data_IF_731767453347
#
_entry.id   IF_731767453347
#
_cell.length_a   1.000
_cell.length_b   1.000
_cell.length_c   1.000
_cell.angle_alpha   90.00
_cell.angle_beta   90.00
_cell.angle_gamma   90.00
#
_symmetry.space_group_name_H-M   'P 1'
#
loop_
_entity.id
_entity.type
_entity.pdbx_description
1 polymer ?
#
# COMPACT_ATOMS: atom_id res chain seq x y z
N UNK A 1 -37.69 -46.22 -60.44
CA UNK A 1 -37.17 -47.40 -59.86
C UNK A 1 -35.53 -46.84 -61.40
N UNK A 2 -34.65 -47.18 -61.19
CA UNK A 2 -33.29 -47.34 -61.02
C UNK A 2 -32.32 -45.72 -61.58
N UNK A 3 -31.17 -45.86 -61.43
CA UNK A 3 -30.27 -44.70 -62.40
C UNK A 3 -29.43 -45.52 -63.15
N UNK A 4 -29.07 -44.12 -64.31
CA UNK A 4 -27.25 -44.21 -63.93
C UNK A 4 -26.84 -42.42 -63.86
N UNK A 5 -25.92 -42.10 -63.43
CA UNK A 5 -24.24 -43.02 -63.72
C UNK A 5 -23.51 -42.57 -65.62
N UNK A 6 -22.16 -42.47 -65.32
CA UNK A 6 -21.27 -42.41 -64.66
C UNK A 6 -21.17 -40.56 -64.22
N UNK A 7 -20.07 -39.64 -64.23
CA UNK A 7 -18.59 -40.06 -65.61
C UNK A 7 -17.71 -38.80 -64.54
N UNK A 8 -16.83 -38.27 -65.03
CA UNK A 8 -15.80 -37.57 -63.76
C UNK A 8 -15.38 -36.12 -65.06
N UNK A 9 -14.73 -35.21 -64.35
CA UNK A 9 -13.87 -34.57 -64.61
C UNK A 9 -13.40 -33.56 -63.38
N UNK A 10 -11.83 -33.42 -62.99
CA UNK A 10 -11.54 -32.97 -62.50
C UNK A 10 -10.67 -31.49 -62.47
N UNK A 11 -10.56 -30.72 -61.80
CA UNK A 11 -9.86 -29.25 -61.62
C UNK A 11 -10.03 -28.72 -60.77
N UNK A 12 -8.77 -28.63 -59.47
CA UNK A 12 -8.88 -27.61 -58.24
C UNK A 12 -8.90 -26.07 -58.59
N UNK A 13 -9.10 -24.97 -57.85
CA UNK A 13 -8.82 -24.07 -57.49
C UNK A 13 -9.56 -23.56 -55.98
N UNK A 14 -8.52 -23.42 -55.09
CA UNK A 14 -8.91 -22.90 -53.65
C UNK A 14 -9.25 -22.13 -53.60
N UNK A 15 -10.58 -22.14 -52.61
CA UNK A 15 -10.55 -21.32 -51.35
C UNK A 15 -10.92 -21.51 -50.38
N UNK A 16 -11.08 -21.98 -49.25
CA UNK A 16 -11.73 -22.41 -48.14
C UNK A 16 -11.34 -22.38 -46.52
N UNK A 17 -11.70 -22.39 -45.47
CA UNK A 17 -11.85 -21.07 -44.10
C UNK A 17 -10.77 -21.90 -43.34
N UNK A 18 -10.60 -21.04 -42.03
CA UNK A 18 -10.73 -21.54 -40.69
C UNK A 18 -11.38 -22.60 -40.31
N UNK A 19 -11.10 -23.83 -39.58
CA UNK A 19 -10.55 -23.35 -38.05
C UNK A 19 -9.88 -23.96 -37.00
N UNK A 20 -9.87 -23.61 -35.98
CA UNK A 20 -9.90 -24.18 -33.87
C UNK A 20 -8.18 -24.32 -33.85
N UNK A 21 -8.66 -24.70 -32.47
CA UNK A 21 -7.21 -25.54 -32.17
C UNK A 21 -7.39 -26.93 -31.99
N UNK A 22 -5.77 -27.98 -31.90
CA UNK A 22 -5.96 -28.39 -30.91
C UNK A 22 -4.45 -28.59 -30.57
N UNK A 23 -4.23 -29.75 -29.46
CA UNK A 23 -2.86 -29.56 -28.84
C UNK A 23 -1.91 -30.80 -29.09
N UNK A 24 -0.70 -30.32 -29.07
CA UNK A 24 0.63 -31.31 -29.19
C UNK A 24 1.87 -31.08 -28.49
N UNK A 25 2.36 -32.64 -28.35
CA UNK A 25 3.74 -32.04 -27.46
C UNK A 25 5.17 -32.15 -27.99
N UNK A 26 5.99 -32.44 -27.71
CA UNK A 26 7.73 -32.68 -28.37
C UNK A 26 7.93 -31.51 -28.80
N UNK A 27 9.60 -31.13 -28.84
CA UNK A 27 10.58 -31.58 -27.84
C UNK A 27 11.59 -30.89 -27.61
N UNK A 28 12.45 -30.86 -27.02
CA UNK A 28 13.72 -29.85 -26.58
C UNK A 28 14.93 -30.21 -27.38
N UNK A 29 15.98 -29.46 -27.81
CA UNK A 29 17.09 -29.27 -27.82
C UNK A 29 17.75 -28.52 -26.64
N UNK A 30 19.23 -29.31 -26.32
CA UNK A 30 20.34 -28.69 -25.09
C UNK A 30 21.25 -27.41 -25.81
N UNK A 31 21.77 -27.23 -24.50
CA UNK A 31 22.81 -26.40 -24.24
C UNK A 31 23.15 -24.98 -24.68
N UNK A 32 23.93 -23.82 -24.32
CA UNK A 32 24.57 -24.13 -23.43
C UNK A 32 24.26 -22.94 -22.11
N UNK A 33 25.09 -23.30 -20.88
CA UNK A 33 25.87 -22.63 -19.83
C UNK A 33 25.57 -20.86 -20.31
N UNK A 34 25.70 -20.20 -19.13
CA UNK A 34 25.71 -19.72 -17.82
C UNK A 34 25.49 -18.97 -17.29
N UNK A 35 25.21 -18.45 -16.54
CA UNK A 35 24.89 -16.98 -15.47
C UNK A 35 24.27 -17.43 -14.13
N UNK A 36 24.54 -18.05 -13.75
CA UNK A 36 23.66 -18.09 -12.06
C UNK A 36 24.09 -17.45 -11.24
N UNK A 37 23.47 -16.66 -10.17
CA UNK A 37 23.85 -16.45 -8.85
C UNK A 37 22.37 -15.18 -8.26
N UNK A 38 21.29 -16.06 -7.87
CA UNK A 38 20.60 -15.72 -6.57
C UNK A 38 21.01 -16.92 -5.64
N UNK A 39 21.40 -16.99 -5.07
CA UNK A 39 21.85 -17.63 -3.54
C UNK A 39 20.44 -17.86 -2.93
N UNK A 40 19.52 -18.90 -3.08
CA UNK A 40 18.47 -18.90 -2.06
C UNK A 40 18.97 -18.95 -0.66
N UNK A 41 18.73 -18.16 0.37
CA UNK A 41 19.30 -18.56 1.55
C UNK A 41 18.64 -19.11 2.19
N UNK A 42 18.58 -20.48 2.28
CA UNK A 42 17.95 -21.71 3.38
C UNK A 42 19.15 -21.71 4.14
N UNK A 43 18.81 -21.00 5.36
CA UNK A 43 19.46 -21.32 6.29
C UNK A 43 18.28 -21.56 7.54
N UNK A 44 18.37 -22.60 8.11
CA UNK A 44 18.11 -23.62 9.56
C UNK A 44 16.87 -23.14 10.08
N UNK A 45 15.97 -23.82 9.89
CA UNK A 45 14.74 -24.21 11.11
C UNK A 45 15.30 -24.88 11.74
N UNK A 46 15.99 -24.18 12.88
CA UNK A 46 15.82 -24.52 14.32
C UNK A 46 14.29 -24.48 14.43
N UNK A 47 13.74 -25.19 15.41
CA UNK A 47 13.06 -25.71 16.04
C UNK A 47 13.06 -24.77 17.34
N UNK A 48 12.98 -23.34 17.33
CA UNK A 48 12.13 -22.44 18.44
C UNK A 48 10.30 -23.36 18.83
N UNK A 49 10.69 -23.94 20.21
CA UNK A 49 9.97 -24.56 20.71
C UNK A 49 8.53 -23.70 20.47
N UNK A 50 7.11 -23.97 20.12
CA UNK A 50 6.11 -23.17 20.55
C UNK A 50 6.38 -22.96 21.60
N UNK A 51 6.50 -21.83 22.17
CA UNK A 51 6.53 -20.68 23.56
C UNK A 51 4.87 -20.87 23.05
N UNK A 52 4.08 -21.04 23.96
CA UNK A 52 2.58 -20.73 23.89
C UNK A 52 2.51 -19.55 23.98
N UNK A 53 1.93 -19.13 23.35
CA UNK A 53 1.42 -17.40 23.55
C UNK A 53 -0.13 -17.10 24.38
N UNK A 54 0.20 -17.49 25.31
CA UNK A 54 -0.67 -17.70 26.75
C UNK A 54 -1.51 -16.92 26.64
N UNK A 55 -2.65 -16.74 25.69
CA UNK A 55 -3.80 -15.85 25.70
C UNK A 55 -3.90 -14.74 27.07
N UNK A 56 -3.61 -13.81 26.89
CA UNK A 56 -3.54 -12.45 28.17
C UNK A 56 -4.88 -12.22 27.97
N UNK A 57 -5.98 -12.48 27.30
CA UNK A 57 -7.35 -11.94 27.84
C UNK A 57 -8.13 -13.13 28.84
N UNK A 58 -7.71 -12.96 29.57
CA UNK A 58 -8.06 -13.38 30.91
C UNK A 58 -9.45 -13.76 31.25
N UNK A 59 -10.31 -14.73 30.97
CA UNK A 59 -11.59 -15.03 31.00
C UNK A 59 -12.26 -14.55 32.16
N UNK A 60 -12.39 -13.37 32.43
CA UNK A 60 -12.96 -12.74 34.04
C UNK A 60 -13.97 -13.50 34.45
N UNK A 61 -13.93 -14.57 34.86
CA UNK A 61 -15.23 -15.48 35.78
C UNK A 61 -16.04 -14.56 36.60
N UNK A 62 -15.15 -14.17 38.00
CA UNK A 62 -16.01 -13.13 38.65
C UNK A 62 -15.28 -12.33 38.80
N UNK A 63 -15.78 -11.09 39.64
CA UNK A 63 -15.25 -9.96 40.28
C UNK A 63 -13.56 -9.64 40.79
N UNK A 64 -13.73 -10.77 41.83
CA UNK A 64 -12.04 -11.22 42.13
C UNK A 64 -11.37 -11.84 40.92
N UNK A 65 -11.34 -12.43 40.64
CA UNK A 65 -10.29 -12.74 38.98
C UNK A 65 -9.98 -11.48 38.40
N UNK A 66 -11.16 -10.71 38.04
CA UNK A 66 -10.42 -8.94 37.72
C UNK A 66 -9.77 -8.31 38.23
N UNK A 67 -10.10 -8.34 40.00
CA UNK A 67 -9.40 -7.40 40.82
C UNK A 67 -7.59 -8.37 40.84
N UNK A 68 -8.01 -9.64 40.99
CA UNK A 68 -6.59 -10.33 41.13
C UNK A 68 -5.55 -10.46 39.70
N UNK A 69 -5.82 -10.80 38.79
CA UNK A 69 -6.04 -11.06 37.27
C UNK A 69 -5.51 -9.55 36.83
N UNK A 70 -6.93 -9.28 36.61
CA UNK A 70 -6.84 -8.43 35.50
C UNK A 70 -6.39 -6.77 35.90
N UNK A 71 -6.63 -6.27 36.78
CA UNK A 71 -6.10 -5.14 37.47
C UNK A 71 -4.52 -4.47 37.42
N UNK A 72 -3.75 -5.85 38.02
CA UNK A 72 -2.43 -5.92 37.87
C UNK A 72 -1.78 -5.69 36.82
N UNK A 73 -1.93 -6.79 35.71
CA UNK A 73 -2.08 -6.28 34.32
C UNK A 73 -2.16 -5.22 33.82
N UNK A 74 -3.19 -4.87 33.96
CA UNK A 74 -3.21 -3.42 33.05
C UNK A 74 -2.25 -2.05 33.88
N UNK A 75 -2.22 -1.91 35.45
CA UNK A 75 -1.05 -1.39 36.10
C UNK A 75 -0.09 -1.48 35.84
N UNK A 76 0.50 -2.14 35.32
CA UNK A 76 2.04 -2.84 35.17
C UNK A 76 1.90 -2.60 33.84
N UNK A 77 0.65 -2.24 32.52
CA UNK A 77 0.96 -1.66 31.32
C UNK A 77 0.81 0.09 31.18
N UNK A 78 0.14 0.33 32.28
CA UNK A 78 -0.07 1.80 32.36
C UNK A 78 1.08 2.14 33.15
N UNK A 79 2.23 1.63 33.87
CA UNK A 79 3.62 1.78 34.32
C UNK A 79 4.44 2.13 33.42
N UNK A 80 4.33 0.83 32.40
CA UNK A 80 5.04 0.62 31.08
C UNK A 80 5.32 1.53 30.12
N UNK A 81 3.76 1.69 29.75
CA UNK A 81 3.87 2.51 28.71
C UNK A 81 4.64 3.85 29.33
N UNK A 82 4.20 4.62 30.63
CA UNK A 82 4.66 5.71 31.15
C UNK A 82 6.68 5.52 31.03
N UNK A 83 6.67 4.48 31.28
CA UNK A 83 8.35 4.43 31.34
C UNK A 83 9.11 4.80 29.82
N UNK A 84 8.08 4.17 28.81
CA UNK A 84 8.98 4.12 27.78
C UNK A 84 8.25 5.06 26.92
N UNK A 85 7.08 5.69 27.03
CA UNK A 85 6.79 6.74 26.64
C UNK A 85 7.28 8.63 26.75
N UNK A 86 7.22 8.35 28.61
CA UNK A 86 7.40 9.48 29.16
C UNK A 86 6.32 10.15 29.03
N UNK A 87 5.22 9.82 29.12
CA UNK A 87 4.25 10.50 29.14
C UNK A 87 3.06 10.57 30.89
N UNK A 88 2.88 11.68 30.81
CA UNK A 88 1.64 11.47 32.41
C UNK A 88 0.83 10.31 32.47
N UNK A 89 0.04 10.09 33.50
CA UNK A 89 -0.90 9.39 33.87
C UNK A 89 -1.79 9.54 33.03
N UNK A 90 -2.12 11.03 32.91
CA UNK A 90 -3.35 11.42 32.13
C UNK A 90 -3.12 10.81 30.98
N UNK A 91 -2.49 11.32 30.37
CA UNK A 91 -1.86 11.17 28.74
C UNK A 91 -1.75 9.57 28.35
N UNK A 92 -1.46 8.58 29.08
CA UNK A 92 -1.00 7.58 28.79
C UNK A 92 -2.76 6.40 29.22
N UNK A 93 -3.52 7.21 30.07
CA UNK A 93 -4.88 6.33 30.34
C UNK A 93 -5.38 6.81 28.79
N UNK A 94 -5.00 8.36 28.13
CA UNK A 94 -5.78 8.53 26.80
C UNK A 94 -5.13 7.95 25.76
N UNK A 95 -4.51 7.66 25.26
CA UNK A 95 -3.35 6.80 24.59
C UNK A 95 -4.05 4.72 24.89
N UNK A 96 -4.26 4.37 25.99
CA UNK A 96 -4.95 3.27 25.93
C UNK A 96 -6.52 3.09 26.08
N UNK A 97 -7.19 4.51 25.93
CA UNK A 97 -8.65 4.50 25.37
C UNK A 97 -8.46 4.39 24.47
N UNK A 98 -7.81 4.95 23.32
CA UNK A 98 -7.97 5.56 22.12
C UNK A 98 -7.35 4.46 21.08
N UNK A 99 -6.64 3.07 22.10
CA UNK A 99 -5.85 1.74 21.38
C UNK A 99 -6.17 0.88 22.43
N UNK A 100 -7.22 0.61 22.44
CA UNK A 100 -7.61 -0.58 23.46
C UNK A 100 -7.21 -1.76 23.41
N UNK A 101 -6.62 -2.35 22.13
CA UNK A 101 -5.92 -3.55 22.03
C UNK A 101 -4.28 -3.78 22.64
N UNK A 102 -4.20 -2.75 23.31
CA UNK A 102 -2.88 -2.16 23.98
C UNK A 102 -3.13 -3.29 25.05
N UNK A 103 -4.31 -3.26 25.38
CA UNK A 103 -4.87 -4.35 27.02
C UNK A 103 -4.54 -5.70 26.17
N UNK A 104 -4.56 -6.33 25.24
CA UNK A 104 -4.52 -7.27 24.94
C UNK A 104 -2.57 -7.81 24.98
N UNK A 105 -2.02 -6.87 24.94
CA UNK A 105 -0.59 -7.20 24.84
C UNK A 105 0.27 -7.68 25.84
N UNK A 106 1.40 -8.68 25.72
CA UNK A 106 2.35 -8.61 27.24
C UNK A 106 3.12 -7.20 27.16
N UNK A 107 3.69 -7.19 28.48
CA UNK A 107 5.05 -6.19 29.35
C UNK A 107 5.85 -6.15 27.83
N UNK A 108 6.60 -7.40 27.35
CA UNK A 108 7.86 -7.63 26.31
C UNK A 108 6.80 -7.61 25.40
N UNK A 109 5.71 -7.80 24.64
CA UNK A 109 5.45 -7.58 23.22
C UNK A 109 5.15 -5.87 23.13
N UNK A 110 4.75 -5.32 24.18
CA UNK A 110 4.92 -3.74 23.99
C UNK A 110 6.72 -3.44 23.86
N UNK A 111 7.20 -3.96 25.13
CA UNK A 111 8.60 -3.48 25.03
C UNK A 111 9.68 -3.81 23.72
N UNK A 112 9.09 -4.87 22.81
CA UNK A 112 9.83 -5.61 22.07
C UNK A 112 9.26 -4.44 20.96
N UNK A 113 8.11 -4.19 20.39
CA UNK A 113 7.78 -3.45 19.73
C UNK A 113 8.10 -1.58 19.43
N UNK A 114 8.15 -1.56 21.03
CA UNK A 114 9.04 -0.54 21.21
C UNK A 114 10.06 -0.12 20.48
N UNK A 115 11.22 -1.00 21.02
CA UNK A 115 12.52 -0.91 20.39
C UNK A 115 12.77 -1.19 19.10
N UNK A 116 11.95 -2.07 18.52
CA UNK A 116 12.05 -1.95 17.56
C UNK A 116 11.76 -1.03 16.40
N UNK A 117 10.77 -0.07 17.27
CA UNK A 117 10.60 1.37 16.06
C UNK A 117 11.99 2.41 16.22
N UNK A 118 13.04 2.18 17.79
CA UNK A 118 13.82 3.53 18.38
C UNK A 118 14.78 2.44 17.30
N UNK A 119 15.07 1.29 17.10
CA UNK A 119 16.49 0.61 16.51
C UNK A 119 15.95 1.27 15.02
N UNK A 120 14.86 1.25 14.62
CA UNK A 120 14.25 1.81 12.94
C UNK A 120 14.57 3.17 12.89
N UNK A 121 15.00 4.61 13.85
CA UNK A 121 14.99 5.60 13.55
C UNK A 121 13.46 6.17 14.45
N UNK A 122 12.93 5.68 14.45
CA UNK A 122 11.38 5.92 14.76
C UNK A 122 11.34 6.90 16.21
N UNK A 123 11.07 8.62 16.16
CA UNK A 123 11.00 9.27 17.19
C UNK A 123 10.06 9.00 18.39
N UNK A 124 10.54 8.74 19.74
CA UNK A 124 9.78 8.59 20.30
C UNK A 124 8.45 10.00 20.98
N UNK A 125 8.46 11.14 19.92
CA UNK A 125 7.39 11.69 20.15
C UNK A 125 6.30 11.28 18.98
N UNK A 126 6.66 10.47 17.58
CA UNK A 126 6.12 10.13 16.69
C UNK A 126 5.25 8.54 17.08
N UNK A 127 6.15 8.02 17.84
CA UNK A 127 5.21 6.40 18.62
C UNK A 127 4.20 6.82 19.59
N UNK A 128 4.53 8.40 20.38
CA UNK A 128 3.31 8.73 21.21
C UNK A 128 1.98 8.69 20.28
N UNK A 129 2.68 9.67 18.92
CA UNK A 129 1.34 9.78 18.44
C UNK A 129 0.50 8.74 17.21
N UNK A 130 1.24 7.75 17.42
CA UNK A 130 0.91 6.08 16.89
C UNK A 130 0.85 5.08 17.77
N UNK A 131 0.64 5.25 18.84
CA UNK A 131 0.86 4.68 20.32
C UNK A 131 -0.01 3.04 19.51
N UNK A 132 -1.15 2.63 18.62
CA UNK A 132 -1.44 1.70 17.64
C UNK A 132 -0.41 0.79 17.34
N UNK A 133 0.59 1.20 16.84
CA UNK A 133 2.35 0.23 16.31
C UNK A 133 2.52 -0.29 17.35
N UNK A 134 2.52 -0.19 18.62
CA UNK A 134 3.24 -1.02 19.69
C UNK A 134 1.78 -2.19 20.29
N UNK A 135 0.86 -2.07 19.15
CA UNK A 135 -0.34 -3.06 19.42
C UNK A 135 -0.18 -4.46 18.43
N UNK A 136 1.12 -4.29 17.51
CA UNK A 136 1.74 -5.91 16.72
C UNK A 136 1.95 -6.59 17.57
N UNK A 137 1.60 -8.20 16.98
CA UNK A 137 1.59 -9.45 17.39
C UNK A 137 3.04 -9.46 16.32
N UNK A 138 3.70 -10.78 17.39
CA UNK A 138 5.18 -11.04 16.80
C UNK A 138 6.08 -10.05 16.54
N UNK A 139 6.98 -10.85 15.70
CA UNK A 139 7.22 -9.96 14.78
C UNK A 139 7.73 -9.05 13.83
N UNK A 140 5.82 -9.05 13.24
CA UNK A 140 5.43 -8.13 11.79
C UNK A 140 5.94 -6.91 11.89
N UNK A 141 5.75 -6.30 13.33
CA UNK A 141 6.16 -4.89 12.84
C UNK A 141 7.32 -4.72 12.44
N UNK A 142 8.45 -5.03 13.10
CA UNK A 142 9.88 -5.33 12.59
C UNK A 142 9.87 -5.93 11.07
N UNK A 143 9.27 -6.95 10.49
CA UNK A 143 9.36 -7.42 9.42
C UNK A 143 8.47 -6.18 8.76
N UNK A 144 7.51 -5.40 8.90
CA UNK A 144 7.29 -3.84 7.73
C UNK A 144 8.36 -3.36 8.05
N UNK A 145 9.40 -2.92 9.84
CA UNK A 145 9.83 -1.89 9.47
C UNK A 145 11.07 -1.86 8.30
N UNK A 146 12.08 -3.19 8.59
CA UNK A 146 13.02 -3.81 7.69
C UNK A 146 12.96 -3.85 6.22
N UNK A 147 11.38 -3.39 6.27
CA UNK A 147 10.83 -3.84 4.49
C UNK A 147 10.83 -2.42 4.33
N UNK A 148 10.33 -1.31 4.81
CA UNK A 148 10.32 0.22 4.54
C UNK A 148 11.61 0.88 4.63
N UNK A 149 12.41 0.23 5.42
CA UNK A 149 14.42 0.74 5.40
C UNK A 149 15.11 0.86 4.11
N UNK A 150 15.10 -0.45 3.52
CA UNK A 150 15.16 -0.15 2.17
C UNK A 150 15.12 1.13 1.05
N UNK A 151 13.99 1.61 2.01
CA UNK A 151 13.60 3.41 1.09
C UNK A 151 14.84 4.11 1.46
N UNK A 152 15.63 3.80 2.23
CA UNK A 152 16.51 5.09 3.10
C UNK A 152 15.75 6.47 3.19
N UNK A 153 14.31 6.63 3.45
CA UNK A 153 13.80 7.13 3.74
C UNK A 153 13.85 7.86 5.04
N UNK A 154 13.10 8.80 5.75
CA UNK A 154 12.77 9.16 7.25
C UNK A 154 11.36 8.16 7.63
N UNK A 155 12.27 7.12 8.47
CA UNK A 155 10.83 6.44 8.81
C UNK A 155 9.44 6.59 9.71
N UNK A 156 9.76 8.04 10.23
CA UNK A 156 8.62 8.64 11.21
C UNK A 156 7.78 9.21 10.26
N UNK A 157 8.39 9.21 8.82
CA UNK A 157 7.40 10.10 7.62
C UNK A 157 6.46 9.00 7.13
N UNK A 158 7.07 7.53 7.32
CA UNK A 158 7.04 5.96 6.43
C UNK A 158 5.82 5.56 7.32
N UNK A 159 5.41 5.49 8.77
CA UNK A 159 4.41 5.12 9.56
C UNK A 159 3.34 4.97 9.38
N UNK A 160 2.51 6.15 8.08
CA UNK A 160 1.17 5.55 7.13
C UNK A 160 1.23 4.36 6.80
N UNK A 161 2.17 3.86 6.06
CA UNK A 161 2.43 2.62 5.43
C UNK A 161 2.64 1.40 6.28
N UNK A 162 2.98 1.27 7.62
CA UNK A 162 2.53 0.36 8.82
C UNK A 162 1.41 -0.16 8.85
N UNK A 163 0.39 0.41 8.16
CA UNK A 163 -0.90 -0.03 8.70
C UNK A 163 -1.51 -0.87 7.23
N UNK A 164 -0.68 -0.91 6.18
CA UNK A 164 -0.81 -2.39 4.97
C UNK A 164 -0.44 -3.41 5.73
N UNK A 165 -0.85 -4.49 4.42
CA UNK A 165 -0.53 -6.00 5.05
C UNK A 165 0.94 -5.93 4.36
N UNK A 166 1.57 -6.96 4.67
CA UNK A 166 3.16 -7.51 4.55
C UNK A 166 3.13 -6.91 2.87
N UNK A 167 2.20 -7.73 2.26
CA UNK A 167 2.16 -7.83 0.74
C UNK A 167 2.17 -6.47 0.29
N UNK A 168 1.22 -5.72 0.25
CA UNK A 168 0.75 -4.56 -0.12
C UNK A 168 1.89 -3.52 0.55
N UNK A 169 2.38 -3.32 1.59
CA UNK A 169 4.28 -2.69 2.13
C UNK A 169 5.04 -3.05 1.10
N UNK A 170 5.22 -4.48 0.82
CA UNK A 170 6.36 -4.78 -0.29
C UNK A 170 6.07 -3.95 -1.97
N UNK A 171 5.06 -4.33 -2.08
CA UNK A 171 4.61 -3.90 -3.66
C UNK A 171 4.77 -2.13 -3.22
N UNK A 172 4.78 -1.37 -1.94
CA UNK A 172 4.76 0.01 -1.81
C UNK A 172 6.02 0.52 -2.24
N UNK A 173 7.16 -0.09 -1.87
CA UNK A 173 8.42 -0.14 -1.80
C UNK A 173 8.87 -0.67 -3.23
N UNK A 174 8.55 -1.77 -3.69
CA UNK A 174 9.30 -2.26 -4.87
C UNK A 174 8.61 -0.83 -6.47
N UNK A 175 6.92 -0.11 -6.38
CA UNK A 175 6.59 0.98 -6.93
C UNK A 175 7.52 2.15 -7.23
N UNK A 176 7.80 2.01 -5.34
CA UNK A 176 8.93 3.51 -5.73
C UNK A 176 10.36 3.15 -5.94
N UNK A 177 10.85 2.37 -5.54
CA UNK A 177 12.11 2.11 -6.28
C UNK A 177 12.65 1.74 -7.40
N UNK A 178 11.29 0.78 -8.27
CA UNK A 178 11.24 0.75 -9.84
C UNK A 178 11.08 1.82 -10.68
N UNK A 179 10.50 3.21 -9.86
CA UNK A 179 9.89 4.74 -11.05
C UNK A 179 10.86 5.40 -10.82
N UNK A 180 12.01 5.82 -10.49
CA UNK A 180 13.07 6.49 -10.25
C UNK A 180 13.15 7.39 -11.45
N UNK A 181 13.10 6.88 -12.50
CA UNK A 181 13.19 7.26 -13.67
C UNK A 181 14.30 8.20 -13.87
N UNK A 182 14.47 9.31 -14.93
CA UNK A 182 15.54 10.47 -14.60
C UNK A 182 15.69 11.41 -13.54
N UNK A 183 14.89 11.18 -12.37
CA UNK A 183 14.79 12.14 -11.50
C UNK A 183 15.50 11.62 -10.04
N UNK A 184 15.77 12.86 -9.62
CA UNK A 184 16.92 12.81 -8.50
C UNK A 184 16.65 11.97 -6.98
N UNK A 185 15.24 11.95 -7.20
CA UNK A 185 14.04 11.81 -5.59
C UNK A 185 13.67 10.61 -6.09
N UNK A 186 13.24 10.08 -5.14
CA UNK A 186 12.24 8.59 -4.92
C UNK A 186 10.90 9.20 -5.54
N UNK A 187 10.01 8.31 -6.07
CA UNK A 187 8.59 8.84 -6.85
C UNK A 187 7.74 9.15 -5.41
N UNK A 188 7.92 9.07 -4.26
CA UNK A 188 7.14 9.34 -2.82
C UNK A 188 8.12 11.13 -2.56
N UNK A 189 9.31 11.23 -2.97
CA UNK A 189 9.54 12.19 -2.73
C UNK A 189 9.50 13.43 -3.57
N UNK A 190 9.46 12.86 -5.01
CA UNK A 190 9.06 13.51 -6.08
C UNK A 190 7.40 14.35 -6.12
N UNK A 191 6.38 13.46 -6.04
CA UNK A 191 5.14 13.71 -5.71
C UNK A 191 5.08 14.34 -4.63
N UNK A 192 5.74 14.27 -3.39
CA UNK A 192 5.60 15.19 -2.43
C UNK A 192 5.73 16.50 -2.45
N UNK A 193 6.90 16.65 -3.19
CA UNK A 193 7.42 18.50 -3.31
C UNK A 193 6.48 18.60 -5.00
N UNK A 194 5.96 18.20 -5.95
CA UNK A 194 5.27 18.46 -6.93
C UNK A 194 3.50 18.68 -6.85
N UNK A 195 3.27 18.22 -5.21
CA UNK A 195 2.25 18.34 -4.90
C UNK A 195 1.90 19.33 -3.69
N UNK A 196 3.36 20.11 -3.54
CA UNK A 196 3.23 20.87 -2.59
C UNK A 196 2.86 20.60 -0.77
N UNK A 197 3.40 18.92 -0.81
CA UNK A 197 2.58 18.82 0.73
C UNK A 197 3.87 17.80 1.25
N UNK A 198 3.99 17.70 2.31
CA UNK A 198 5.08 16.85 3.55
C UNK A 198 4.88 15.12 2.99
N UNK A 199 5.82 14.46 2.60
CA UNK A 199 6.25 12.65 2.81
C UNK A 199 5.00 12.22 3.45
N UNK A 200 4.91 12.51 4.74
CA UNK A 200 3.73 11.66 5.56
C UNK A 200 2.49 11.93 5.47
N UNK A 201 2.07 13.17 4.98
CA UNK A 201 1.12 13.65 4.27
C UNK A 201 0.45 12.54 2.62
N UNK A 202 1.51 12.48 1.90
CA UNK A 202 1.20 11.72 0.61
C UNK A 202 1.40 10.59 1.35
N UNK A 203 1.99 9.92 2.27
CA UNK A 203 2.04 8.33 2.58
C UNK A 203 0.55 8.42 2.81
N UNK A 204 0.07 9.40 3.88
CA UNK A 204 -1.42 9.09 4.34
C UNK A 204 -2.47 8.71 2.80
N UNK A 205 -2.08 9.33 1.94
CA UNK A 205 -2.86 9.54 0.98
C UNK A 205 -2.50 8.27 0.50
N UNK A 206 -1.52 7.83 -0.26
CA UNK A 206 -1.42 6.41 -1.15
C UNK A 206 -1.85 5.27 -0.42
N UNK A 207 -2.07 5.06 1.15
CA UNK A 207 -2.85 3.83 1.68
C UNK A 207 -4.44 4.16 1.32
N UNK A 208 -4.85 5.35 1.28
CA UNK A 208 -6.29 5.49 0.64
C UNK A 208 -6.35 5.43 -0.58
N UNK A 209 -5.88 5.67 -1.57
CA UNK A 209 -5.71 5.97 -3.28
C UNK A 209 -4.22 4.94 -3.76
N UNK A 210 -4.08 3.65 -3.75
CA UNK A 210 -3.34 2.88 -3.89
C UNK A 210 -2.68 2.52 -5.09
N UNK A 211 -3.89 2.99 -5.96
CA UNK A 211 -3.44 3.09 -7.56
C UNK A 211 -2.28 4.62 -7.91
N UNK A 212 -2.00 5.39 -7.24
CA UNK A 212 -0.87 6.47 -6.98
C UNK A 212 0.42 5.77 -7.20
N UNK A 213 0.31 4.64 -6.65
CA UNK A 213 1.85 4.21 -6.54
C UNK A 213 1.96 3.33 -8.06
N UNK A 214 0.80 2.96 -8.81
CA UNK A 214 0.96 1.81 -9.26
C UNK A 214 0.85 2.17 -10.88
N UNK A 215 0.46 3.71 -11.04
CA UNK A 215 0.55 4.62 -12.48
C UNK A 215 1.91 5.03 -12.15
N UNK A 216 2.68 4.85 -13.43
CA UNK A 216 4.33 5.38 -13.72
C UNK A 216 4.10 6.73 -13.59
N UNK A 217 5.48 7.41 -12.89
CA UNK A 217 5.20 8.84 -12.12
C UNK A 217 6.05 10.01 -13.49
N UNK A 218 5.72 9.68 -14.52
CA UNK A 218 5.72 10.25 -15.80
C UNK A 218 4.23 10.55 -16.40
N UNK A 219 3.37 9.34 -16.24
CA UNK A 219 2.20 9.87 -16.52
C UNK A 219 1.19 10.74 -15.27
N UNK A 220 2.05 10.38 -13.98
CA UNK A 220 1.39 11.53 -13.22
C UNK A 220 1.29 12.86 -13.75
N UNK A 221 3.16 13.05 -13.76
CA UNK A 221 3.45 14.75 -13.97
C UNK A 221 2.84 15.06 -15.24
N UNK A 222 2.26 14.04 -16.23
CA UNK A 222 1.67 14.97 -17.49
C UNK A 222 0.39 15.00 -17.02
N UNK A 223 -0.73 14.44 -15.90
CA UNK A 223 -2.43 14.90 -15.71
C UNK A 223 -2.14 15.90 -14.82
N UNK A 224 -0.85 15.92 -13.89
CA UNK A 224 -0.39 17.33 -13.51
C UNK A 224 -0.50 18.33 -13.87
N UNK A 225 0.50 18.50 -14.89
CA UNK A 225 0.36 19.81 -16.17
C UNK A 225 -0.26 19.63 -16.44
N UNK A 226 -1.29 19.43 -16.91
CA UNK A 226 -2.60 19.04 -17.79
C UNK A 226 -3.51 20.12 -16.36
N UNK A 227 -3.90 19.40 -15.45
CA UNK A 227 -4.59 20.29 -14.48
C UNK A 227 -4.12 21.64 -13.97
N UNK A 228 -2.77 21.60 -14.03
CA UNK A 228 -2.49 23.55 -14.01
C UNK A 228 -2.65 24.20 -15.02
N UNK A 229 -2.43 23.22 -16.26
CA UNK A 229 -2.88 24.23 -17.78
C UNK A 229 -4.29 24.50 -17.13
N UNK A 230 -5.32 24.42 -16.81
CA UNK A 230 -6.42 24.62 -16.19
C UNK A 230 -6.96 25.07 -14.89
N UNK A 231 -5.82 25.95 -14.41
CA UNK A 231 -5.71 26.24 -13.21
C UNK A 231 -6.07 25.38 -12.15
N UNK A 232 -5.51 24.65 -12.07
CA UNK A 232 -6.42 23.36 -10.96
C UNK A 232 -5.22 23.57 -9.69
N UNK A 233 -5.67 23.90 -8.77
CA UNK A 233 -4.30 24.34 -7.87
C UNK A 233 -4.33 23.16 -6.99
N UNK A 234 -2.54 22.63 -6.40
CA UNK A 234 -2.76 21.76 -5.38
C UNK A 234 -3.40 21.34 -4.30
N UNK A 235 -4.07 22.01 -3.84
CA UNK A 235 -4.70 22.45 -2.49
C UNK A 235 -6.55 21.24 -3.25
N UNK A 236 -6.79 21.53 -4.40
CA UNK A 236 -7.99 20.82 -4.91
C UNK A 236 -7.17 19.45 -5.62
N UNK A 237 -6.45 19.45 -5.74
CA UNK A 237 -5.83 17.86 -6.46
C UNK A 237 -5.96 16.64 -5.05
N UNK A 238 -5.19 17.41 -4.06
CA UNK A 238 -5.16 16.51 -2.81
C UNK A 238 -6.35 16.31 -2.43
N UNK A 239 -7.20 16.88 -2.46
CA UNK A 239 -8.65 16.80 -1.89
C UNK A 239 -9.51 15.54 -2.64
N UNK A 240 -8.74 15.75 -4.21
CA UNK A 240 -9.78 14.33 -4.96
C UNK A 240 -8.87 13.61 -5.68
N UNK A 241 -7.96 12.78 -5.39
CA UNK A 241 -6.67 12.41 -6.10
C UNK A 241 -7.27 11.16 -7.42
N UNK A 242 -8.47 11.05 -6.86
CA UNK A 242 -9.49 9.69 -8.11
C UNK A 242 -9.07 10.83 -9.59
N UNK A 243 -8.68 11.85 -9.78
CA UNK A 243 -8.76 12.54 -11.05
C UNK A 243 -7.58 12.20 -11.48
N UNK A 244 -6.91 11.80 -10.73
CA UNK A 244 -5.39 11.52 -11.68
C UNK A 244 -5.16 9.76 -11.85
N UNK A 245 -6.50 9.18 -12.01
CA UNK A 245 -6.94 7.74 -12.28
C UNK A 245 -7.33 8.08 -13.48
N UNK A 246 -7.95 8.73 -14.21
CA UNK A 246 -8.44 9.11 -16.12
C UNK A 246 -7.11 9.29 -16.81
N UNK A 247 -7.57 9.45 -18.13
CA UNK A 247 -6.73 9.52 -19.46
C UNK A 247 -6.26 11.06 -19.14
N UNK A 248 -5.33 11.17 -19.56
CA UNK A 248 -5.11 12.77 -20.17
C UNK A 248 -5.89 13.02 -20.86
N UNK A 249 -6.25 13.33 -22.60
CA UNK A 249 -7.50 13.32 -23.35
C UNK A 249 -8.72 13.35 -22.49
N UNK A 250 -8.71 12.10 -21.28
CA UNK A 250 -10.18 12.48 -20.78
C UNK A 250 -10.00 13.88 -19.62
N UNK A 251 -9.14 14.18 -18.86
CA UNK A 251 -8.76 15.35 -18.27
C UNK A 251 -9.15 16.25 -18.86
N UNK A 252 -8.09 16.61 -20.01
CA UNK A 252 -8.22 18.01 -20.89
C UNK A 252 -9.41 18.15 -21.81
N UNK A 253 -10.08 16.70 -22.28
CA UNK A 253 -11.37 17.13 -22.95
C UNK A 253 -12.73 17.77 -21.39
N UNK A 254 -12.31 17.04 -20.62
CA UNK A 254 -13.17 17.95 -19.48
C UNK A 254 -13.04 19.19 -18.67
N UNK A 255 -11.82 19.53 -19.02
CA UNK A 255 -11.10 20.82 -18.19
C UNK A 255 -12.17 22.06 -19.27
N UNK A 256 -11.66 21.65 -20.96
CA UNK A 256 -12.09 22.09 -21.96
C UNK A 256 -13.68 22.79 -21.95
N UNK A 257 -14.73 21.50 -21.72
CA UNK A 257 -15.91 21.66 -21.53
C UNK A 257 -16.51 21.75 -20.20
N UNK A 258 -15.60 22.45 -19.24
CA UNK A 258 -16.07 23.26 -18.00
C UNK A 258 -15.82 24.54 -18.20
N UNK A 259 -14.48 25.07 -18.90
CA UNK A 259 -14.61 26.20 -19.36
C UNK A 259 -15.12 27.22 -20.18
N UNK A 260 -15.98 26.23 -21.30
CA UNK A 260 -16.81 26.59 -21.87
C UNK A 260 -18.31 26.78 -21.58
N UNK A 261 -18.67 26.63 -20.38
CA UNK A 261 -19.41 27.08 -19.63
C UNK A 261 -19.57 28.35 -19.22
N UNK A 262 -18.39 28.90 -18.94
CA UNK A 262 -18.09 30.18 -18.08
C UNK A 262 -17.55 30.53 -17.00
N UNK A 263 -17.28 28.88 -16.49
CA UNK A 263 -16.82 28.89 -15.39
C UNK A 263 -15.10 29.26 -14.88
N UNK A 264 -15.16 29.92 -13.92
CA UNK A 264 -13.87 30.33 -14.37
C UNK A 264 -12.44 29.56 -13.36
N UNK A 265 -13.30 28.90 -12.71
CA UNK A 265 -12.05 27.83 -11.76
C UNK A 265 -12.49 26.06 -11.92
N UNK A 266 -11.71 26.12 -12.90
CA UNK A 266 -11.65 24.55 -13.28
C UNK A 266 -12.13 23.49 -11.68
N UNK A 267 -12.94 22.78 -11.34
CA UNK A 267 -12.93 21.88 -9.56
C UNK A 267 -12.86 20.18 -10.15
N UNK A 268 -12.19 19.67 -9.22
CA UNK A 268 -11.45 18.39 -9.72
C UNK A 268 -12.75 16.99 -9.64
N UNK A 269 -14.16 17.75 -8.99
CA UNK A 269 -15.22 16.66 -9.03
C UNK A 269 -15.93 16.66 -10.55
N UNK A 270 -15.80 18.09 -11.61
CA UNK A 270 -16.30 18.45 -12.68
C UNK A 270 -15.44 17.41 -13.94
N UNK A 271 -14.23 17.39 -13.20
CA UNK A 271 -13.41 15.86 -14.55
C UNK A 271 -14.40 14.99 -13.91
N UNK A 272 -14.85 14.09 -12.80
CA UNK A 272 -15.41 12.86 -12.42
C UNK A 272 -16.71 12.81 -12.71
N UNK A 273 -17.48 13.85 -13.19
CA UNK A 273 -18.44 13.62 -13.05
C UNK A 273 -19.76 13.12 -14.63
N UNK A 274 -20.69 12.54 -14.71
CA UNK A 274 -20.92 12.28 -15.89
C UNK A 274 -21.64 13.79 -16.87
N UNK A 275 -21.33 13.91 -17.83
CA UNK A 275 -21.29 14.68 -18.94
C UNK A 275 -22.47 15.89 -18.43
N UNK A 276 -23.45 15.42 -18.50
CA UNK A 276 -24.98 15.60 -18.20
C UNK A 276 -24.93 16.63 -16.89
N UNK A 277 -23.74 16.66 -16.21
CA UNK A 277 -24.06 17.47 -14.68
C UNK A 277 -22.40 18.82 -15.20
N UNK A 278 -22.13 18.50 -16.44
CA UNK A 278 -21.48 19.89 -16.58
C UNK A 278 -22.22 21.08 -17.97
N UNK A 279 -22.91 19.97 -18.80
CA UNK A 279 -23.78 20.79 -19.87
C UNK A 279 -25.46 21.32 -19.01
N UNK A 280 -25.01 21.78 -17.97
CA UNK A 280 -26.39 22.43 -17.09
C UNK A 280 -25.87 23.61 -16.38
#
# INVERSE_FOLDING_TARGET
MARPIVQRMIINLLLKPQPQLQLLKLALPSHLKEHSLVRFISQNRQLHKDVDVLDHTCEVSNYDAYLMNYKPVVRIMVQTLKEILDTTSIETNKIIADNPQLKKRTRANILNNYYNLIDAGVQKSTIVKNAWLLAHENNRLKDKLDCIKVLNMNNDQLIPWLRLTQEELANFVLYTQNDMGPYTYNKIEHLAHRLECSIEKLCKLTVRYTFLLKIPISYIDKKLNILHEYDVSNKHILKDLWVLRYSENHIRHRCELYKDTGNLEVKTWAIRCPLRVIAR
#
